data_IF_338136622979
#
_entry.id   IF_338136622979
#
_cell.length_a   1.000
_cell.length_b   1.000
_cell.length_c   1.000
_cell.angle_alpha   90.00
_cell.angle_beta   90.00
_cell.angle_gamma   90.00
#
_symmetry.space_group_name_H-M   'P 1'
#
loop_
_entity.id
_entity.type
_entity.pdbx_description
1 polymer ?
#
# COMPACT_ATOMS: atom_id res chain seq x y z
N UNK A 1 20.41 -14.83 7.32
CA UNK A 1 20.12 -15.27 8.80
C UNK A 1 18.89 -15.79 8.57
N UNK A 2 17.46 -15.07 8.38
CA UNK A 2 16.03 -15.31 8.00
C UNK A 2 15.61 -16.54 7.19
N UNK A 3 16.25 -16.59 6.25
CA UNK A 3 16.31 -17.77 5.55
C UNK A 3 16.18 -19.16 5.86
N UNK A 4 16.60 -19.37 7.18
CA UNK A 4 16.91 -20.65 7.76
C UNK A 4 15.48 -20.86 9.00
N UNK A 5 14.91 -19.34 9.49
CA UNK A 5 13.72 -19.50 9.94
C UNK A 5 12.66 -19.99 9.48
N UNK A 6 12.58 -20.21 8.15
CA UNK A 6 11.33 -20.19 7.12
C UNK A 6 11.56 -21.41 5.93
N UNK A 7 12.75 -22.08 6.79
CA UNK A 7 13.34 -23.61 5.89
C UNK A 7 11.91 -24.56 5.94
N UNK A 8 11.85 -25.04 4.93
CA UNK A 8 10.78 -26.21 4.66
C UNK A 8 10.75 -27.28 6.07
N UNK A 9 12.15 -27.35 6.21
CA UNK A 9 12.75 -28.63 7.19
C UNK A 9 12.54 -27.43 8.36
N UNK A 10 12.42 -26.54 8.79
CA UNK A 10 12.03 -26.05 10.21
C UNK A 10 10.11 -25.95 10.77
N UNK A 11 9.68 -25.55 9.29
CA UNK A 11 8.25 -26.14 9.59
C UNK A 11 7.85 -27.20 9.71
N UNK A 12 8.08 -28.51 8.45
CA UNK A 12 7.98 -29.51 9.17
C UNK A 12 8.39 -29.93 10.56
N UNK A 13 9.58 -29.83 11.19
CA UNK A 13 9.83 -29.75 12.57
C UNK A 13 9.21 -29.20 13.75
N UNK A 14 8.70 -28.39 13.39
CA UNK A 14 7.76 -27.44 14.38
C UNK A 14 6.71 -28.58 14.34
N UNK A 15 5.94 -28.43 13.26
CA UNK A 15 4.73 -29.73 12.97
C UNK A 15 4.50 -31.04 13.64
N UNK A 16 5.55 -31.45 12.89
CA UNK A 16 5.98 -32.74 13.56
C UNK A 16 5.93 -32.67 15.51
N UNK A 17 6.81 -32.29 15.62
CA UNK A 17 7.14 -31.65 17.00
C UNK A 17 5.50 -31.75 17.88
N UNK A 18 4.99 -30.56 17.25
CA UNK A 18 3.72 -30.41 18.22
C UNK A 18 2.69 -31.23 18.20
N UNK A 19 2.43 -32.19 16.93
CA UNK A 19 1.39 -33.16 16.71
C UNK A 19 1.15 -34.40 17.75
N UNK A 20 1.98 -34.45 19.09
CA UNK A 20 2.20 -35.57 20.18
C UNK A 20 2.98 -34.82 21.37
N UNK A 21 3.00 -33.39 21.44
CA UNK A 21 3.08 -32.60 23.11
C UNK A 21 2.23 -32.85 24.10
N UNK A 22 2.01 -33.21 25.10
CA UNK A 22 1.67 -32.70 26.34
C UNK A 22 0.65 -31.70 26.41
N UNK A 23 -0.12 -31.47 26.40
CA UNK A 23 -0.78 -29.90 26.95
C UNK A 23 -0.18 -29.04 28.30
N UNK A 24 -0.13 -27.97 28.41
CA UNK A 24 0.57 -27.46 29.31
C UNK A 24 -1.34 -27.52 30.26
N UNK A 25 -1.41 -27.32 31.66
CA UNK A 25 -2.35 -27.03 32.19
C UNK A 25 -2.42 -26.14 32.47
N UNK A 26 -3.28 -25.28 31.86
CA UNK A 26 -3.23 -23.57 31.63
C UNK A 26 -4.03 -22.74 33.03
N UNK A 27 -3.15 -22.16 33.59
CA UNK A 27 -2.97 -21.20 35.01
C UNK A 27 -3.82 -20.17 34.72
N UNK A 28 -5.36 -19.66 35.18
CA UNK A 28 -5.95 -18.48 34.30
C UNK A 28 -5.95 -17.45 35.67
N UNK A 29 -4.67 -17.69 36.88
CA UNK A 29 -4.85 -16.92 37.56
C UNK A 29 -3.58 -16.02 36.89
N UNK A 30 -2.44 -17.02 36.79
CA UNK A 30 -1.19 -16.33 36.25
C UNK A 30 -1.29 -15.85 35.02
N UNK A 31 -2.01 -16.20 33.80
CA UNK A 31 -2.70 -16.18 32.11
C UNK A 31 -3.63 -16.08 31.98
N UNK A 32 -4.34 -14.46 32.43
CA UNK A 32 -6.18 -14.50 32.47
C UNK A 32 -6.46 -14.17 31.11
N UNK A 33 -5.45 -13.40 30.24
CA UNK A 33 -5.96 -13.61 28.81
C UNK A 33 -5.86 -14.67 27.81
N UNK A 34 -5.22 -15.77 28.69
CA UNK A 34 -5.66 -17.01 26.92
C UNK A 34 -6.58 -17.84 27.47
N UNK A 35 -7.15 -18.56 26.67
CA UNK A 35 -7.99 -19.64 26.89
C UNK A 35 -7.56 -20.24 25.29
N UNK A 36 -7.89 -21.46 25.65
CA UNK A 36 -8.04 -22.86 24.62
C UNK A 36 -6.58 -24.07 25.17
N UNK A 37 -5.73 -24.58 24.60
CA UNK A 37 -5.01 -25.28 24.33
C UNK A 37 -3.69 -24.72 24.11
N UNK A 38 -2.77 -25.07 25.41
CA UNK A 38 -1.39 -24.63 24.94
C UNK A 38 -0.48 -25.85 25.44
N UNK A 39 0.25 -26.12 24.09
CA UNK A 39 1.69 -27.01 23.91
C UNK A 39 2.67 -26.56 25.18
N UNK A 40 2.87 -24.84 24.99
CA UNK A 40 3.88 -24.21 25.70
C UNK A 40 3.65 -23.06 26.41
N UNK A 41 3.98 -22.86 27.51
CA UNK A 41 3.73 -21.41 28.09
C UNK A 41 5.06 -20.56 28.55
N UNK A 42 6.27 -20.05 28.24
CA UNK A 42 7.26 -20.24 28.65
C UNK A 42 7.84 -18.45 29.04
N UNK A 43 7.78 -18.01 30.45
CA UNK A 43 8.95 -16.71 30.20
C UNK A 43 10.03 -16.64 29.78
N UNK A 44 10.53 -16.07 28.82
CA UNK A 44 11.90 -16.11 28.41
C UNK A 44 12.49 -14.33 28.14
N UNK A 45 13.79 -14.75 28.40
CA UNK A 45 14.58 -12.87 28.31
C UNK A 45 13.88 -11.88 26.93
N UNK A 46 13.64 -12.67 26.35
CA UNK A 46 12.59 -11.41 24.81
C UNK A 46 11.49 -11.53 25.40
N UNK A 47 11.04 -12.23 26.24
CA UNK A 47 9.54 -12.05 26.19
C UNK A 47 8.32 -13.42 26.54
N UNK A 48 6.85 -13.33 26.68
CA UNK A 48 6.22 -14.38 26.66
C UNK A 48 6.34 -15.54 25.33
N UNK A 49 6.31 -16.55 25.38
CA UNK A 49 7.24 -17.31 24.52
C UNK A 49 5.19 -18.29 24.59
N UNK A 50 4.56 -18.66 23.45
CA UNK A 50 3.27 -19.19 23.29
C UNK A 50 3.02 -20.39 22.29
N UNK A 51 2.96 -21.70 22.34
CA UNK A 51 2.58 -22.61 21.32
C UNK A 51 1.26 -22.93 21.40
N UNK A 52 0.19 -22.81 20.80
CA UNK A 52 -1.04 -23.12 20.81
C UNK A 52 -0.87 -24.41 19.96
N UNK A 53 -1.91 -25.11 20.37
CA UNK A 53 -2.24 -26.63 19.75
C UNK A 53 -3.51 -26.38 18.81
N UNK A 54 -3.86 -27.28 18.25
CA UNK A 54 -4.75 -27.54 16.52
C UNK A 54 -6.27 -26.99 17.11
N UNK A 55 -6.66 -26.05 18.10
CA UNK A 55 -7.94 -26.13 18.74
C UNK A 55 -8.15 -24.62 19.05
N UNK A 56 -9.59 -24.23 18.68
CA UNK A 56 -9.60 -22.34 19.23
C UNK A 56 -8.63 -22.36 20.50
N UNK A 57 -8.08 -21.19 20.43
CA UNK A 57 -7.45 -20.37 21.09
C UNK A 57 -7.49 -18.65 20.97
N UNK A 58 -7.42 -18.45 22.17
CA UNK A 58 -7.50 -16.85 22.45
C UNK A 58 -6.00 -16.03 23.43
N UNK A 59 -5.36 -15.23 22.90
CA UNK A 59 -4.24 -14.48 22.77
C UNK A 59 -4.49 -13.46 23.25
N UNK A 60 -4.59 -13.02 24.38
CA UNK A 60 -5.59 -11.94 24.88
C UNK A 60 -3.94 -11.37 25.84
N UNK A 61 -2.92 -12.00 25.88
CA UNK A 61 -1.18 -11.27 27.07
C UNK A 61 -0.06 -11.29 25.62
N UNK A 62 0.19 -9.69 25.71
CA UNK A 62 0.99 -9.73 24.65
C UNK A 62 2.52 -10.57 25.27
N UNK A 63 2.94 -10.94 24.06
CA UNK A 63 3.65 -11.88 23.58
C UNK A 63 4.31 -11.90 22.79
N UNK A 64 6.05 -12.13 23.00
CA UNK A 64 7.41 -11.81 22.20
C UNK A 64 6.81 -12.94 20.49
N UNK A 65 6.56 -14.09 21.13
CA UNK A 65 6.58 -15.39 20.19
C UNK A 65 5.34 -16.40 20.55
N UNK A 66 4.18 -15.81 18.91
CA UNK A 66 3.72 -17.17 19.77
C UNK A 66 3.38 -18.15 18.14
N UNK A 67 3.39 -19.40 18.40
CA UNK A 67 3.68 -20.65 17.32
C UNK A 67 2.12 -20.87 17.42
N UNK A 68 1.19 -20.70 16.86
CA UNK A 68 0.09 -21.41 16.98
C UNK A 68 -0.06 -22.32 15.57
N UNK A 69 -0.83 -23.61 15.94
CA UNK A 69 -0.48 -24.88 14.74
C UNK A 69 -2.03 -25.18 14.33
N UNK A 70 -2.90 -24.33 14.62
CA UNK A 70 -4.37 -24.15 13.98
C UNK A 70 -5.21 -24.32 14.56
N UNK A 71 -6.51 -23.78 13.86
CA UNK A 71 -7.65 -23.55 14.66
C UNK A 71 -8.04 -22.22 14.50
N UNK A 72 -8.93 -21.80 14.52
CA UNK A 72 -9.93 -20.44 14.16
C UNK A 72 -9.72 -19.95 15.81
N UNK A 73 -8.81 -18.83 15.49
CA UNK A 73 -7.82 -18.70 16.92
C UNK A 73 -8.36 -16.67 17.01
N UNK A 74 -8.49 -16.34 18.37
CA UNK A 74 -8.29 -14.50 18.11
C UNK A 74 -7.45 -14.21 19.08
N UNK A 75 -6.73 -12.98 18.12
CA UNK A 75 -5.29 -12.30 18.96
C UNK A 75 -6.21 -11.04 19.08
N UNK A 76 -5.86 -10.76 20.58
CA UNK A 76 -6.57 -9.71 21.24
C UNK A 76 -5.62 -8.51 21.93
N UNK A 77 -3.85 -9.13 21.67
CA UNK A 77 -2.78 -8.67 21.99
C UNK A 77 -2.24 -8.14 20.86
N UNK A 78 -0.21 -7.83 21.61
CA UNK A 78 0.39 -6.83 20.35
C UNK A 78 0.49 -7.58 19.14
N UNK A 79 -0.08 -9.43 18.94
CA UNK A 79 -0.17 -9.56 17.70
C UNK A 79 0.89 -9.57 16.56
N UNK A 80 1.91 -10.26 16.85
CA UNK A 80 3.58 -10.28 16.36
C UNK A 80 3.75 -8.46 16.52
N UNK A 81 3.68 -8.02 16.75
CA UNK A 81 4.27 -6.39 17.33
C UNK A 81 5.06 -6.41 18.74
N UNK A 82 6.04 -5.74 18.80
CA UNK A 82 6.70 -5.17 20.11
C UNK A 82 6.17 -4.81 21.13
N UNK A 83 6.03 -5.55 22.49
CA UNK A 83 5.44 -5.31 23.68
C UNK A 83 6.05 -3.76 24.19
N UNK A 84 5.31 -2.56 24.31
CA UNK A 84 5.40 -1.54 24.85
C UNK A 84 4.91 -1.12 26.34
N UNK A 85 5.57 -0.49 27.27
CA UNK A 85 4.71 0.45 28.13
C UNK A 85 4.30 1.21 27.24
N UNK A 86 2.66 1.79 27.62
CA UNK A 86 2.37 2.48 27.94
C UNK A 86 1.90 3.78 29.27
N UNK A 87 1.77 4.74 29.20
CA UNK A 87 2.12 5.69 30.60
C UNK A 87 1.07 7.29 30.48
N UNK A 88 -0.03 7.62 30.58
CA UNK A 88 -0.60 9.04 30.23
C UNK A 88 -0.93 8.83 28.91
N UNK A 89 -0.98 8.16 28.09
CA UNK A 89 -0.93 7.99 26.20
C UNK A 89 -0.02 7.79 25.84
N UNK A 90 0.79 8.16 26.47
CA UNK A 90 2.81 8.21 25.91
C UNK A 90 3.36 6.57 25.90
N UNK A 91 4.09 6.10 24.92
CA UNK A 91 5.12 5.34 24.74
C UNK A 91 5.91 5.60 26.04
N UNK A 92 6.50 4.65 27.19
CA UNK A 92 7.64 5.36 28.18
C UNK A 92 8.79 4.50 28.19
N UNK A 93 8.78 3.13 27.49
CA UNK A 93 9.58 2.28 27.12
C UNK A 93 8.94 1.20 25.89
N UNK A 94 10.21 0.62 25.75
CA UNK A 94 10.02 -0.55 25.14
C UNK A 94 10.17 -2.25 25.88
N UNK A 95 9.64 -2.46 26.44
CA UNK A 95 9.91 -3.98 27.06
C UNK A 95 10.47 -4.99 26.61
N UNK A 96 9.88 -5.18 25.14
CA UNK A 96 10.42 -6.17 24.62
C UNK A 96 10.05 -5.90 22.61
N UNK A 97 11.57 -5.56 22.20
CA UNK A 97 11.91 -5.18 20.76
C UNK A 97 11.46 -6.02 19.93
N UNK A 98 10.91 -7.27 19.70
CA UNK A 98 10.33 -8.17 18.90
C UNK A 98 9.39 -8.83 19.25
N UNK A 99 8.39 -9.46 18.10
CA UNK A 99 7.19 -9.56 18.22
C UNK A 99 7.02 -10.05 17.11
N UNK A 100 6.51 -12.00 17.14
CA UNK A 100 6.41 -12.88 15.99
C UNK A 100 5.13 -13.67 16.29
N UNK A 101 4.61 -13.69 15.45
CA UNK A 101 3.35 -14.79 15.24
C UNK A 101 3.64 -15.65 13.93
N UNK A 102 3.83 -17.04 13.98
CA UNK A 102 4.08 -18.51 13.18
C UNK A 102 2.50 -18.85 13.67
N UNK A 103 1.51 -18.86 12.36
CA UNK A 103 0.44 -19.34 12.36
C UNK A 103 0.10 -20.16 10.97
N UNK A 104 -0.55 -21.38 11.16
CA UNK A 104 -0.16 -22.69 10.38
C UNK A 104 -1.53 -23.07 9.50
N UNK A 105 -2.50 -22.61 9.97
CA UNK A 105 -4.43 -23.36 9.98
C UNK A 105 -5.51 -22.58 10.42
N UNK A 106 -5.77 -21.84 9.68
CA UNK A 106 -7.21 -21.15 10.57
C UNK A 106 -8.16 -20.12 10.35
N UNK A 107 -9.70 -20.30 10.25
CA UNK A 107 -10.08 -18.68 10.06
C UNK A 107 -9.99 -17.96 11.50
N UNK A 108 -8.64 -17.05 11.27
CA UNK A 108 -7.87 -16.16 12.43
C UNK A 108 -8.37 -14.87 12.31
N UNK A 109 -8.63 -14.39 13.60
CA UNK A 109 -8.87 -12.83 14.01
C UNK A 109 -7.93 -12.09 14.50
N UNK A 110 -7.14 -11.81 14.13
CA UNK A 110 -6.39 -10.46 14.34
C UNK A 110 -6.97 -8.88 14.94
N UNK A 111 -7.49 -8.77 16.30
CA UNK A 111 -8.20 -7.78 16.76
C UNK A 111 -7.55 -6.84 17.74
N UNK A 112 -7.14 -5.87 17.34
CA UNK A 112 -6.57 -4.81 18.47
C UNK A 112 -6.68 -3.43 18.45
N UNK A 113 -7.28 -2.34 18.72
CA UNK A 113 -7.31 -0.90 18.41
C UNK A 113 -5.86 -0.38 19.17
N UNK A 114 -5.33 -1.34 19.63
CA UNK A 114 -3.60 -0.52 20.23
C UNK A 114 -3.26 -0.18 19.07
N UNK A 115 -2.42 0.98 19.71
CA UNK A 115 -1.38 2.03 18.84
C UNK A 115 0.03 0.79 18.30
N UNK A 116 0.66 0.65 17.72
CA UNK A 116 1.53 0.01 16.82
C UNK A 116 1.11 -1.45 17.22
N UNK A 117 0.27 -2.17 16.59
CA UNK A 117 -0.01 -3.25 16.95
C UNK A 117 -0.34 -4.35 15.43
N UNK A 118 -0.49 -5.48 16.15
CA UNK A 118 -0.68 -6.28 14.74
C UNK A 118 0.71 -6.19 13.55
N UNK A 119 1.66 -7.37 13.74
CA UNK A 119 3.18 -7.37 12.91
C UNK A 119 3.44 -5.96 12.91
N UNK A 120 3.29 -4.39 13.70
CA UNK A 120 3.72 -3.54 13.43
C UNK A 120 5.17 -3.62 14.05
N UNK A 121 6.20 -2.81 13.50
CA UNK A 121 7.92 -2.24 14.06
C UNK A 121 7.41 -0.82 14.48
N UNK A 122 7.79 -1.05 15.41
CA UNK A 122 7.50 0.53 15.83
C UNK A 122 8.93 0.68 17.13
N UNK A 123 9.77 1.08 16.65
CA UNK A 123 11.30 0.91 16.94
C UNK A 123 11.92 -0.39 17.33
N UNK A 124 11.42 -1.42 16.66
CA UNK A 124 11.31 -2.60 16.80
C UNK A 124 11.31 -3.48 15.60
N UNK A 125 10.87 -4.82 15.33
CA UNK A 125 10.85 -6.13 14.62
C UNK A 125 9.43 -6.58 15.03
N UNK A 126 8.37 -6.23 14.55
CA UNK A 126 7.14 -6.67 14.31
C UNK A 126 6.84 -7.91 12.69
N UNK A 127 5.91 -9.05 12.96
CA UNK A 127 6.25 -10.13 12.49
C UNK A 127 4.81 -10.96 12.82
N UNK A 128 4.33 -11.13 11.73
CA UNK A 128 3.23 -12.10 11.43
C UNK A 128 3.28 -12.98 10.06
N UNK A 129 3.95 -14.35 10.28
CA UNK A 129 4.02 -15.39 9.17
C UNK A 129 2.28 -16.41 9.40
N UNK A 130 1.26 -16.63 8.88
CA UNK A 130 0.25 -16.49 8.49
C UNK A 130 0.28 -17.64 7.22
N UNK A 131 -0.57 -18.76 7.60
CA UNK A 131 -0.17 -19.52 6.07
C UNK A 131 -1.29 -20.44 5.32
N UNK A 132 -2.39 -20.14 6.13
CA UNK A 132 -3.82 -20.13 5.22
C UNK A 132 -4.84 -20.21 6.58
N UNK A 133 -5.79 -19.41 5.39
CA UNK A 133 -6.76 -19.30 6.63
C UNK A 133 -8.08 -18.66 5.82
N UNK A 134 -9.15 -17.81 6.21
CA UNK A 134 -9.92 -16.41 5.82
C UNK A 134 -9.80 -15.80 6.51
N UNK A 135 -8.84 -14.90 7.29
CA UNK A 135 -8.16 -14.07 8.09
C UNK A 135 -8.24 -12.83 8.10
N UNK A 136 -8.94 -12.23 9.36
CA UNK A 136 -9.56 -10.92 9.81
C UNK A 136 -8.74 -10.25 10.50
N UNK A 137 -7.50 -9.41 9.70
CA UNK A 137 -6.92 -8.66 10.03
C UNK A 137 -7.46 -6.89 10.26
N UNK A 138 -7.47 -6.80 11.97
CA UNK A 138 -8.36 -5.63 12.18
C UNK A 138 -7.29 -4.30 13.60
N UNK A 139 -6.32 -3.69 12.89
CA UNK A 139 -6.01 -2.88 13.82
C UNK A 139 -5.96 -1.62 13.38
N UNK A 140 -5.33 -1.00 14.75
CA UNK A 140 -5.35 0.51 15.53
C UNK A 140 -4.85 1.33 13.84
N UNK A 141 -3.90 2.56 14.89
CA UNK A 141 -3.25 3.50 14.13
C UNK A 141 -1.51 2.20 14.12
N UNK A 142 -1.06 2.82 13.03
CA UNK A 142 0.66 1.89 13.00
C UNK A 142 -0.04 -0.01 13.20
N UNK A 143 -0.32 -0.41 12.07
CA UNK A 143 -0.57 -1.40 12.51
C UNK A 143 -0.60 -2.18 11.04
N UNK A 144 -0.73 -3.70 10.80
CA UNK A 144 -0.65 -4.46 9.28
C UNK A 144 0.49 -4.51 8.58
N UNK A 145 1.61 -4.50 9.38
CA UNK A 145 2.86 -4.61 9.08
C UNK A 145 3.58 -3.27 9.14
N UNK A 146 2.65 -2.47 9.12
CA UNK A 146 3.30 -0.62 9.30
C UNK A 146 4.89 -0.68 10.22
N UNK A 147 5.42 0.36 10.42
CA UNK A 147 6.66 0.47 10.93
C UNK A 147 7.00 2.38 11.47
N UNK A 148 7.91 2.43 12.57
CA UNK A 148 7.90 3.91 12.80
C UNK A 148 9.51 3.70 13.53
N UNK A 149 11.06 3.88 13.04
CA UNK A 149 11.78 3.15 13.16
C UNK A 149 12.07 2.28 13.60
N UNK A 150 11.34 0.96 12.90
CA UNK A 150 11.66 -0.55 13.22
C UNK A 150 11.16 -1.09 11.68
N UNK A 151 10.74 -2.19 11.82
CA UNK A 151 10.54 -2.94 10.62
C UNK A 151 9.53 -3.99 11.32
N UNK A 152 8.61 -3.55 10.15
CA UNK A 152 6.78 -4.57 10.22
C UNK A 152 6.59 -5.00 9.15
N UNK A 153 6.12 -6.39 9.08
CA UNK A 153 6.45 -7.25 8.20
C UNK A 153 4.72 -8.05 8.23
N UNK A 154 3.92 -7.98 7.79
CA UNK A 154 2.63 -9.34 7.54
C UNK A 154 2.49 -9.99 6.73
N UNK A 155 2.86 -11.15 6.57
CA UNK A 155 2.62 -12.59 5.06
C UNK A 155 1.60 -13.15 5.73
N UNK A 156 0.76 -13.31 4.60
CA UNK A 156 -0.22 -13.79 4.46
C UNK A 156 -0.02 -14.91 3.53
N UNK A 157 0.23 -16.24 3.39
CA UNK A 157 0.19 -16.97 2.37
C UNK A 157 -1.12 -17.80 1.78
N UNK A 158 -2.19 -17.77 2.18
CA UNK A 158 -3.58 -18.05 1.55
C UNK A 158 -4.91 -17.52 2.27
N UNK A 159 -5.72 -17.10 1.45
CA UNK A 159 -6.89 -16.90 2.31
C UNK A 159 -7.94 -16.26 1.08
N UNK A 160 -9.47 -15.49 1.48
CA UNK A 160 -9.63 -14.53 0.86
C UNK A 160 -9.84 -13.60 2.52
N UNK A 161 -8.97 -12.71 2.22
CA UNK A 161 -8.72 -11.93 3.74
C UNK A 161 -9.04 -10.24 3.66
N UNK A 162 -9.35 -9.95 4.96
CA UNK A 162 -9.37 -8.84 4.94
C UNK A 162 -8.79 -7.88 6.26
N UNK A 163 -8.18 -6.82 5.43
CA UNK A 163 -7.09 -6.10 6.22
C UNK A 163 -8.03 -5.02 6.16
N UNK A 164 -8.17 -4.38 7.86
CA UNK A 164 -8.26 -3.04 8.07
C UNK A 164 -7.71 -2.49 9.39
N UNK A 165 -7.29 -1.34 8.84
CA UNK A 165 -6.75 -0.23 9.78
C UNK A 165 -7.31 1.07 10.09
N UNK A 166 -7.06 2.01 10.73
CA UNK A 166 -7.10 3.28 11.32
C UNK A 166 -6.87 4.08 9.84
N UNK A 167 -5.42 3.98 10.18
CA UNK A 167 -4.51 5.19 9.53
C UNK A 167 -3.11 4.64 9.79
N UNK A 168 -2.46 4.29 8.69
CA UNK A 168 -0.66 4.48 8.69
C UNK A 168 -0.57 3.16 9.33
N UNK A 169 -1.35 2.26 8.43
CA UNK A 169 -0.93 0.33 8.26
C UNK A 169 -1.01 0.31 6.72
N UNK A 170 -0.57 -1.37 6.17
CA UNK A 170 -0.93 -2.18 5.43
C UNK A 170 0.30 -1.96 4.39
N UNK A 171 1.40 -1.51 5.73
CA UNK A 171 2.66 -1.49 4.58
C UNK A 171 3.23 -0.34 5.22
N UNK A 172 2.89 0.68 5.77
CA UNK A 172 3.02 1.67 5.98
C UNK A 172 4.51 2.19 6.82
N UNK A 173 4.96 3.02 5.96
CA UNK A 173 6.91 2.74 6.81
C UNK A 173 6.78 4.78 6.74
N UNK A 174 7.73 5.19 8.11
CA UNK A 174 8.22 5.76 8.87
C UNK A 174 9.70 5.99 9.12
N UNK A 175 10.87 6.31 8.68
CA UNK A 175 12.23 6.02 9.03
C UNK A 175 12.50 4.56 9.25
N UNK A 176 11.84 3.81 8.34
CA UNK A 176 11.80 2.18 8.95
C UNK A 176 11.22 1.46 6.91
N UNK A 177 11.32 0.27 7.62
CA UNK A 177 10.97 -0.83 6.87
C UNK A 177 9.66 -1.58 6.84
N UNK A 178 8.40 -1.26 5.56
CA UNK A 178 7.32 -1.95 6.17
C UNK A 178 6.90 -2.86 4.97
N UNK A 179 6.74 -4.39 5.14
CA UNK A 179 6.27 -5.16 4.29
C UNK A 179 4.68 -5.90 4.78
N UNK A 180 4.11 -5.35 3.84
CA UNK A 180 2.83 -6.25 3.36
C UNK A 180 2.83 -7.25 2.07
N UNK A 181 2.50 -8.54 2.55
CA UNK A 181 2.26 -9.73 1.26
C UNK A 181 1.25 -10.74 1.67
N UNK A 182 0.51 -10.79 0.24
CA UNK A 182 -0.49 -11.47 0.13
C UNK A 182 -0.08 -12.46 -0.49
N UNK A 183 -0.21 -13.82 -0.89
CA UNK A 183 0.02 -15.22 -1.92
C UNK A 183 -1.14 -15.12 -2.52
N UNK A 184 -2.69 -15.02 -2.16
CA UNK A 184 -3.42 -15.47 -2.83
C UNK A 184 -4.60 -15.27 -1.83
N UNK A 185 -5.85 -14.69 -2.62
CA UNK A 185 -7.04 -14.26 -2.10
C UNK A 185 -7.81 -13.90 -3.17
N UNK A 186 -8.94 -13.37 -2.53
CA UNK A 186 -9.84 -11.84 -3.17
C UNK A 186 -9.85 -11.25 -1.87
N UNK A 187 -9.56 -10.12 -1.60
CA UNK A 187 -8.65 -9.25 -0.56
C UNK A 187 -9.44 -8.20 -0.17
N UNK A 188 -9.68 -7.69 0.68
CA UNK A 188 -10.02 -6.25 1.00
C UNK A 188 -9.29 -5.55 1.84
N UNK A 189 -8.49 -4.77 1.10
CA UNK A 189 -7.71 -3.87 1.83
C UNK A 189 -8.17 -2.47 2.30
N UNK A 190 -8.66 -1.97 3.48
CA UNK A 190 -9.28 -0.43 3.77
C UNK A 190 -8.82 0.11 5.42
N UNK A 191 -8.03 1.22 4.77
CA UNK A 191 -7.60 2.60 5.75
C UNK A 191 -7.30 3.77 5.02
N UNK A 192 -7.96 4.78 6.65
CA UNK A 192 -8.24 5.93 5.66
C UNK A 192 -7.33 6.92 5.14
N UNK A 193 -5.80 6.63 5.96
CA UNK A 193 -4.57 7.69 5.04
C UNK A 193 -3.76 7.08 5.63
N UNK A 194 -2.35 6.59 4.76
CA UNK A 194 -1.16 6.62 4.42
C UNK A 194 -1.29 5.42 5.20
N UNK A 195 -1.69 4.63 3.77
CA UNK A 195 -2.14 2.61 4.06
C UNK A 195 -1.35 2.48 2.51
N UNK A 196 -1.36 0.97 2.63
CA UNK A 196 -1.36 0.18 1.02
C UNK A 196 0.02 1.03 0.23
N UNK A 197 0.86 0.25 1.44
CA UNK A 197 2.38 0.72 0.91
C UNK A 197 2.62 2.51 0.91
N UNK A 198 2.47 2.94 1.47
CA UNK A 198 2.90 4.53 1.80
C UNK A 198 4.42 4.50 2.70
N UNK A 199 5.28 5.08 1.61
CA UNK A 199 6.68 5.57 1.91
C UNK A 199 6.66 6.76 2.95
N UNK A 200 6.61 7.11 4.00
CA UNK A 200 6.97 8.49 4.85
C UNK A 200 8.61 8.54 4.51
N UNK A 201 8.84 9.92 5.20
CA UNK A 201 10.16 10.02 5.34
C UNK A 201 11.60 8.84 5.62
N UNK A 202 12.20 8.94 5.17
CA UNK A 202 13.27 7.51 4.77
C UNK A 202 12.86 6.62 5.22
N UNK A 203 11.40 5.96 4.90
CA UNK A 203 10.62 4.78 5.14
C UNK A 203 10.69 4.39 3.34
N UNK A 204 10.63 2.94 3.53
CA UNK A 204 10.79 1.97 2.40
C UNK A 204 9.12 1.25 2.98
N UNK A 205 7.69 1.99 2.39
CA UNK A 205 6.45 1.27 2.64
C UNK A 205 5.74 0.22 1.41
N UNK A 206 5.60 -1.05 1.68
CA UNK A 206 5.36 -1.83 0.50
C UNK A 206 3.95 -2.73 1.14
N UNK A 207 3.55 -2.74 -0.17
CA UNK A 207 2.31 -3.84 -0.11
C UNK A 207 2.17 -4.58 -1.16
N UNK A 208 2.55 -5.78 -1.45
CA UNK A 208 2.26 -7.41 -2.48
C UNK A 208 1.73 -7.83 -2.79
N UNK A 209 0.44 -8.29 -3.84
CA UNK A 209 -0.80 -8.86 -3.60
C UNK A 209 -0.07 -10.03 -4.91
N UNK A 210 0.13 -11.09 -4.93
CA UNK A 210 0.29 -11.99 -6.13
C UNK A 210 -0.57 -12.68 -6.45
N UNK A 211 -2.12 -12.41 -6.41
CA UNK A 211 -3.07 -13.17 -7.05
C UNK A 211 -4.30 -13.05 -6.41
N UNK A 212 -5.48 -12.12 -7.25
CA UNK A 212 -6.78 -12.54 -6.58
C UNK A 212 -7.36 -11.73 -7.31
N UNK A 213 -8.56 -11.13 -6.55
CA UNK A 213 -9.84 -10.11 -7.34
C UNK A 213 -10.03 -9.60 -5.91
N UNK A 214 -9.04 -8.12 -6.02
CA UNK A 214 -8.67 -7.32 -4.94
C UNK A 214 -9.11 -5.83 -4.72
N UNK A 215 -9.60 -5.54 -3.51
CA UNK A 215 -10.24 -4.48 -3.48
C UNK A 215 -9.32 -3.67 -2.57
N UNK A 216 -8.64 -2.44 -3.19
CA UNK A 216 -7.91 -1.03 -2.30
C UNK A 216 -8.93 -0.32 -2.16
N UNK A 217 -9.23 -0.34 -0.80
CA UNK A 217 -10.24 1.40 -0.64
C UNK A 217 -9.03 2.09 0.63
N UNK A 218 -8.91 3.58 0.02
CA UNK A 218 -8.25 4.63 1.24
C UNK A 218 -9.11 5.40 0.94
N UNK A 219 -9.04 6.39 2.05
CA UNK A 219 -9.41 7.56 2.32
C UNK A 219 -10.90 7.80 3.22
N UNK A 220 -11.99 8.85 2.96
CA UNK A 220 -13.07 8.67 3.44
C UNK A 220 -13.12 9.33 4.71
N UNK A 221 -12.07 9.47 6.06
CA UNK A 221 -12.14 10.06 7.21
C UNK A 221 -11.64 11.39 6.97
N UNK A 222 -11.04 12.04 6.52
CA UNK A 222 -10.42 13.22 6.02
C UNK A 222 -10.30 13.99 5.01
N UNK A 223 -11.76 15.13 5.25
CA UNK A 223 -11.80 16.07 4.03
C UNK A 223 -10.66 16.40 2.94
N UNK A 224 -10.61 16.70 1.85
CA UNK A 224 -9.90 17.06 1.11
C UNK A 224 -9.19 18.66 1.78
N UNK A 225 -7.87 18.98 1.49
CA UNK A 225 -6.97 20.00 1.98
C UNK A 225 -7.54 20.97 0.98
N UNK A 226 -8.33 20.98 -0.34
CA UNK A 226 -8.57 21.71 -1.26
C UNK A 226 -10.27 22.40 -0.68
N UNK A 227 -10.49 21.66 0.04
CA UNK A 227 -11.61 22.44 0.18
C UNK A 227 -13.15 21.77 -0.13
N UNK A 228 -13.17 21.11 -1.28
CA UNK A 228 -13.55 20.16 -2.00
C UNK A 228 -14.83 19.53 -1.34
N UNK A 229 -16.27 19.62 -1.71
CA UNK A 229 -16.63 18.56 -0.92
C UNK A 229 -17.34 17.42 -1.45
N UNK A 230 -16.96 16.37 -0.12
CA UNK A 230 -17.01 15.02 -0.73
C UNK A 230 -16.08 14.17 -1.86
N UNK A 231 -14.80 14.85 -1.49
CA UNK A 231 -13.76 14.30 -1.70
C UNK A 231 -12.18 14.61 -0.91
N UNK A 232 -11.79 13.23 -0.64
CA UNK A 232 -10.82 12.78 0.88
C UNK A 232 -9.50 13.02 0.66
N UNK A 233 -8.19 13.15 1.45
CA UNK A 233 -7.66 12.62 1.32
C UNK A 233 -7.10 11.27 1.67
N UNK A 234 -6.24 10.54 0.96
CA UNK A 234 -5.82 9.05 0.94
C UNK A 234 -4.26 8.94 1.28
N UNK A 235 -3.44 9.24 0.79
CA UNK A 235 -1.90 9.59 0.75
C UNK A 235 -1.75 8.11 0.66
N UNK A 236 -2.26 6.95 -0.16
CA UNK A 236 -2.27 5.83 0.01
C UNK A 236 -1.82 5.18 -1.53
N UNK A 237 -1.89 3.78 -1.35
CA UNK A 237 -1.36 3.39 -2.40
C UNK A 237 -0.79 3.61 -3.53
N UNK A 238 0.69 2.60 -2.83
CA UNK A 238 2.05 3.20 -3.29
C UNK A 238 2.55 4.61 -3.24
N UNK A 239 2.45 5.50 -2.02
CA UNK A 239 2.94 6.44 -1.87
C UNK A 239 3.75 7.32 -1.05
N UNK A 240 4.69 7.53 -2.11
CA UNK A 240 6.25 8.67 -1.23
C UNK A 240 5.92 9.95 -0.66
N UNK A 241 6.15 10.19 0.01
CA UNK A 241 5.62 11.08 0.90
C UNK A 241 6.88 11.90 1.90
N UNK A 242 6.95 13.26 1.16
CA UNK A 242 7.83 13.68 2.55
C UNK A 242 7.35 15.02 2.80
N UNK A 243 7.84 15.43 4.10
CA UNK A 243 7.11 16.61 5.38
C UNK A 243 7.88 17.75 4.51
N UNK A 244 7.45 19.41 3.76
CA UNK A 244 7.92 19.90 3.38
C UNK A 244 8.82 20.39 4.68
N UNK A 245 9.39 21.11 4.48
CA UNK A 245 10.67 22.02 5.09
C UNK A 245 11.41 21.49 6.70
N UNK A 246 10.83 20.07 6.52
CA UNK A 246 11.28 19.27 8.05
C UNK A 246 12.32 17.92 7.61
N UNK A 247 11.46 17.18 6.16
CA UNK A 247 12.29 15.17 5.66
C UNK A 247 12.24 15.51 4.58
N UNK A 248 12.77 14.78 3.61
CA UNK A 248 12.51 14.39 2.39
C UNK A 248 11.62 12.99 2.53
N UNK A 249 11.07 12.60 1.53
CA UNK A 249 10.01 11.67 1.59
C UNK A 249 10.76 10.70 1.47
N UNK A 250 9.96 9.42 1.71
CA UNK A 250 10.61 7.95 0.99
C UNK A 250 9.63 6.95 -0.27
N UNK A 251 9.61 5.98 0.07
CA UNK A 251 9.81 4.92 -1.25
C UNK A 251 8.29 4.18 -0.80
N UNK A 252 7.23 4.60 -1.50
CA UNK A 252 6.25 3.86 -1.30
C UNK A 252 5.84 2.63 -2.71
N UNK A 253 5.70 1.63 -2.22
CA UNK A 253 5.31 0.68 -3.43
C UNK A 253 3.82 0.16 -2.72
N UNK A 254 2.86 -0.19 -3.94
CA UNK A 254 2.21 -0.91 -4.01
C UNK A 254 2.23 -2.10 -5.23
N UNK A 255 2.11 -3.22 -5.23
CA UNK A 255 2.10 -4.01 -6.90
C UNK A 255 1.80 -5.00 -6.37
N UNK A 256 0.42 -5.14 -7.43
CA UNK A 256 -0.34 -6.29 -7.72
C UNK A 256 0.25 -6.91 -8.47
N UNK A 257 0.55 -7.94 -8.69
CA UNK A 257 0.92 -9.48 -9.63
C UNK A 257 -0.27 -9.90 -11.04
N UNK A 258 -1.48 -9.56 -10.28
CA UNK A 258 -3.22 -9.42 -10.99
C UNK A 258 -4.10 -9.83 -10.62
N UNK A 259 -5.14 -9.64 -11.36
CA UNK A 259 -6.18 -9.97 -10.80
C UNK A 259 -7.35 -9.05 -11.70
N UNK A 260 -8.66 -8.76 -11.10
CA UNK A 260 -9.51 -8.11 -11.73
C UNK A 260 -10.19 -6.73 -10.63
N UNK A 261 -9.29 -5.91 -10.80
CA UNK A 261 -9.06 -5.30 -9.35
C UNK A 261 -9.79 -3.92 -9.06
N UNK A 262 -10.11 -3.44 -7.81
CA UNK A 262 -10.48 -2.24 -8.12
C UNK A 262 -10.14 -1.28 -7.50
N UNK A 263 -9.28 0.18 -7.51
CA UNK A 263 -8.62 0.82 -6.73
C UNK A 263 -8.94 1.94 -6.41
N UNK A 264 -9.92 2.40 -5.08
CA UNK A 264 -10.62 3.49 -4.80
C UNK A 264 -9.65 4.25 -3.77
N UNK A 265 -9.74 5.16 -4.36
CA UNK A 265 -8.51 6.23 -3.17
C UNK A 265 -9.25 7.91 -3.62
N UNK A 266 -8.64 8.38 -2.62
CA UNK A 266 -9.12 9.97 -2.02
C UNK A 266 -8.04 10.92 -3.29
N UNK A 267 -7.79 12.30 -2.48
CA UNK A 267 -6.27 12.61 -2.82
C UNK A 267 -5.10 11.88 -2.38
N UNK A 268 -4.31 12.44 -3.30
CA UNK A 268 -2.78 11.71 -3.26
C UNK A 268 -2.49 10.36 -3.14
N UNK A 269 -3.27 9.40 -4.07
CA UNK A 269 -3.02 8.28 -4.13
C UNK A 269 -2.25 7.86 -5.58
N UNK A 270 -2.29 5.94 -5.54
CA UNK A 270 -2.21 5.18 -6.94
C UNK A 270 -0.93 6.07 -7.15
N UNK A 271 0.17 5.78 -6.89
CA UNK A 271 1.55 6.20 -7.18
C UNK A 271 2.13 7.31 -7.15
N UNK A 272 1.47 7.96 -6.56
CA UNK A 272 1.77 9.45 -6.10
C UNK A 272 3.11 9.85 -5.48
N UNK A 273 3.85 10.51 -6.04
CA UNK A 273 5.20 11.00 -5.48
C UNK A 273 4.69 12.40 -4.53
N UNK A 274 4.97 12.94 -3.67
CA UNK A 274 5.14 14.10 -2.96
C UNK A 274 6.24 14.66 -1.95
N UNK A 275 6.56 16.11 -1.71
CA UNK A 275 8.05 16.50 -1.67
C UNK A 275 9.49 15.63 -1.62
N UNK A 276 9.87 15.21 -2.36
CA UNK A 276 11.19 14.36 -2.45
C UNK A 276 10.74 12.85 -2.68
N UNK A 277 9.67 12.05 -2.59
CA UNK A 277 9.16 10.81 -2.10
C UNK A 277 8.91 10.61 -3.20
N UNK A 278 8.90 8.91 -3.87
CA UNK A 278 8.88 8.03 -4.41
C UNK A 278 7.76 7.23 -4.78
N UNK A 279 6.81 7.76 -5.27
CA UNK A 279 5.43 6.74 -5.15
C UNK A 279 5.11 5.80 -6.47
N UNK A 280 5.17 4.27 -6.45
CA UNK A 280 5.28 3.47 -7.58
C UNK A 280 3.50 2.99 -7.22
N UNK A 281 2.55 2.55 -7.73
CA UNK A 281 1.84 1.95 -8.21
C UNK A 281 2.25 0.48 -9.18
N UNK A 282 2.02 -0.48 -9.21
CA UNK A 282 2.33 -1.68 -10.25
C UNK A 282 1.40 -2.26 -10.21
N UNK A 283 0.69 -2.75 -11.59
CA UNK A 283 -0.03 -3.89 -11.84
C UNK A 283 0.52 -4.19 -12.89
N UNK A 284 0.42 -6.35 -12.69
CA UNK A 284 1.03 -6.88 -14.04
C UNK A 284 -0.17 -7.65 -14.78
N UNK A 285 -1.28 -7.58 -14.29
CA UNK A 285 -2.26 -7.93 -15.27
C UNK A 285 -3.48 -7.94 -14.74
N UNK A 286 -4.73 -7.68 -15.39
CA UNK A 286 -5.94 -7.79 -15.09
C UNK A 286 -6.90 -7.26 -15.83
N UNK A 287 -8.05 -6.48 -15.40
CA UNK A 287 -9.05 -5.79 -15.84
C UNK A 287 -9.74 -4.85 -14.74
N UNK A 288 -8.83 -3.69 -14.73
CA UNK A 288 -8.73 -3.32 -13.68
C UNK A 288 -9.17 -1.62 -13.65
N UNK A 289 -9.77 -1.38 -12.24
CA UNK A 289 -10.27 -0.14 -12.01
C UNK A 289 -10.03 0.77 -10.90
N UNK A 290 -9.12 1.53 -11.55
CA UNK A 290 -8.45 2.90 -11.13
C UNK A 290 -9.76 4.36 -10.72
N UNK A 291 -9.83 3.80 -9.25
CA UNK A 291 -10.37 5.94 -8.76
C UNK A 291 -9.67 6.35 -8.24
N UNK A 292 -9.35 7.38 -8.76
CA UNK A 292 -8.92 8.77 -8.08
C UNK A 292 -9.45 10.17 -8.16
N UNK A 293 -8.89 11.13 -7.30
CA UNK A 293 -9.48 12.52 -7.18
C UNK A 293 -8.38 13.43 -7.63
N UNK A 294 -7.40 13.99 -6.80
CA UNK A 294 -6.40 15.22 -7.01
C UNK A 294 -5.68 14.20 -7.03
N UNK A 295 -4.05 14.34 -7.48
CA UNK A 295 -2.73 14.09 -7.38
C UNK A 295 -2.99 12.48 -7.32
N UNK A 296 -3.62 11.77 -8.26
CA UNK A 296 -3.46 10.31 -8.55
C UNK A 296 -3.14 9.59 -9.87
N UNK A 297 -2.83 8.53 -9.73
CA UNK A 297 -2.46 7.63 -10.84
C UNK A 297 -0.83 7.95 -11.87
N UNK A 298 0.16 7.88 -11.06
CA UNK A 298 1.54 8.39 -11.60
C UNK A 298 1.56 9.69 -10.89
N UNK A 299 0.85 10.43 -10.69
CA UNK A 299 1.31 12.06 -10.78
C UNK A 299 2.13 12.31 -9.06
N UNK A 300 2.99 13.67 -9.52
CA UNK A 300 3.71 13.84 -8.67
C UNK A 300 3.58 15.21 -8.43
N UNK A 301 4.23 15.87 -7.14
CA UNK A 301 4.47 17.35 -6.87
C UNK A 301 5.45 17.32 -5.84
N UNK A 302 6.21 18.67 -5.98
CA UNK A 302 7.58 19.20 -5.38
C UNK A 302 8.66 18.55 -5.37
N UNK A 303 9.94 17.97 -6.52
CA UNK A 303 10.64 17.61 -6.32
C UNK A 303 10.29 16.01 -5.86
N UNK A 304 9.41 15.72 -6.41
CA UNK A 304 8.65 14.23 -6.39
C UNK A 304 8.95 13.66 -7.43
N UNK A 305 8.80 12.36 -7.32
CA UNK A 305 8.28 10.87 -8.60
C UNK A 305 7.52 10.28 -8.02
N UNK A 306 6.23 10.12 -9.19
CA UNK A 306 5.54 9.02 -8.85
C UNK A 306 5.32 7.88 -10.04
N UNK A 307 4.65 6.98 -10.14
CA UNK A 307 4.42 5.87 -11.11
C UNK A 307 3.01 5.25 -10.98
N UNK A 308 2.41 5.73 -12.28
CA UNK A 308 1.20 4.30 -12.56
C UNK A 308 1.99 2.86 -13.73
N UNK A 309 1.86 2.11 -13.52
CA UNK A 309 2.35 0.76 -14.26
C UNK A 309 1.50 -0.10 -14.42
N UNK A 310 0.71 -0.28 -15.40
CA UNK A 310 0.04 -1.54 -15.69
C UNK A 310 0.79 -1.53 -16.76
N UNK A 311 0.50 -3.26 -16.99
CA UNK A 311 0.98 -4.26 -17.82
C UNK A 311 0.02 -5.25 -18.95
N UNK A 312 -1.20 -5.05 -18.58
CA UNK A 312 -2.04 -5.73 -19.66
C UNK A 312 -3.35 -5.59 -18.63
N UNK A 313 -4.54 -5.21 -19.64
CA UNK A 313 -5.87 -5.39 -18.90
C UNK A 313 -6.63 -4.89 -20.29
N UNK A 314 -7.42 -4.30 -19.99
CA UNK A 314 -8.81 -3.31 -20.24
C UNK A 314 -9.17 -2.80 -19.29
N UNK A 315 -8.58 -2.03 -19.05
CA UNK A 315 -8.63 -0.95 -17.99
C UNK A 315 -9.41 0.28 -17.80
N UNK A 316 -9.89 0.60 -16.38
CA UNK A 316 -10.81 2.19 -16.46
C UNK A 316 -9.78 2.36 -15.47
N UNK A 317 -9.53 3.87 -15.84
CA UNK A 317 -9.22 5.18 -15.26
C UNK A 317 -9.73 6.43 -15.06
N UNK A 318 -10.32 6.87 -13.85
CA UNK A 318 -11.04 7.54 -13.19
C UNK A 318 -10.41 8.85 -12.29
N UNK A 319 -9.88 9.66 -13.02
CA UNK A 319 -9.46 11.35 -12.17
C UNK A 319 -10.59 12.20 -12.22
N UNK A 320 -11.13 12.61 -10.66
CA UNK A 320 -12.38 13.55 -10.61
C UNK A 320 -12.20 15.03 -10.83
N UNK A 321 -10.90 15.82 -10.60
CA UNK A 321 -10.57 16.92 -10.13
C UNK A 321 -9.51 17.10 -11.15
N UNK A 322 -8.37 16.74 -10.60
CA UNK A 322 -6.93 17.53 -11.67
C UNK A 322 -5.73 16.88 -11.07
N UNK A 323 -4.56 16.94 -12.26
CA UNK A 323 -3.43 16.50 -11.57
C UNK A 323 -3.54 15.17 -11.48
N UNK A 324 -3.82 14.14 -12.36
CA UNK A 324 -4.08 13.10 -12.71
C UNK A 324 -2.94 12.41 -13.79
N UNK A 325 -3.14 11.10 -13.87
CA UNK A 325 -2.58 10.05 -14.93
C UNK A 325 -1.06 10.41 -15.57
N UNK A 326 -0.56 10.73 -14.98
CA UNK A 326 0.88 10.78 -15.21
C UNK A 326 1.31 12.00 -15.20
N UNK A 327 0.51 13.18 -14.32
CA UNK A 327 0.92 14.78 -14.36
C UNK A 327 1.68 14.78 -13.03
N UNK A 328 2.76 16.59 -13.54
CA UNK A 328 3.58 16.39 -12.60
C UNK A 328 3.73 17.82 -12.20
N UNK A 329 3.58 18.32 -11.20
CA UNK A 329 3.83 19.84 -11.09
C UNK A 329 4.67 19.76 -10.10
N UNK A 330 5.55 21.19 -10.56
CA UNK A 330 6.65 21.71 -9.28
C UNK A 330 7.89 21.08 -9.45
N UNK A 331 8.73 21.33 -10.16
CA UNK A 331 10.10 20.33 -10.54
C UNK A 331 10.03 18.48 -10.04
N UNK A 332 9.05 18.25 -10.00
CA UNK A 332 8.78 16.86 -10.21
C UNK A 332 8.91 16.15 -11.68
N UNK A 333 8.81 14.64 -11.74
CA UNK A 333 8.47 13.72 -12.43
C UNK A 333 7.58 12.78 -12.39
N UNK A 334 6.68 12.51 -13.51
CA UNK A 334 5.13 11.63 -13.36
C UNK A 334 5.24 10.60 -14.32
N UNK A 335 4.64 9.33 -14.11
CA UNK A 335 4.39 8.77 -15.27
C UNK A 335 3.18 8.13 -15.30
N UNK A 336 2.40 7.75 -16.20
CA UNK A 336 1.29 6.47 -16.24
C UNK A 336 1.90 5.59 -17.29
N UNK A 337 1.89 4.23 -17.27
CA UNK A 337 2.30 3.65 -18.18
C UNK A 337 1.53 2.63 -18.02
N UNK A 338 0.82 2.48 -19.34
CA UNK A 338 -0.20 1.14 -19.70
C UNK A 338 0.62 0.81 -20.95
N UNK A 339 0.39 -0.50 -20.83
CA UNK A 339 1.60 -1.55 -21.59
C UNK A 339 0.60 -2.19 -22.69
N UNK A 340 -0.56 -2.43 -22.74
CA UNK A 340 -1.21 -3.28 -23.49
C UNK A 340 -3.29 -3.37 -22.74
N UNK A 341 -3.95 -3.01 -23.98
CA UNK A 341 -5.45 -3.17 -23.43
C UNK A 341 -6.53 -2.68 -24.18
N UNK A 342 -7.81 -2.02 -23.78
CA UNK A 342 -8.56 -1.47 -24.67
C UNK A 342 -9.25 -0.47 -23.95
N UNK A 343 -8.19 0.66 -23.35
CA UNK A 343 -8.71 0.94 -22.18
C UNK A 343 -9.37 2.43 -22.19
N UNK A 344 -9.61 2.85 -21.23
CA UNK A 344 -10.89 3.98 -20.70
C UNK A 344 -10.51 5.00 -19.93
N UNK A 345 -9.79 6.02 -20.55
CA UNK A 345 -9.29 7.08 -19.50
C UNK A 345 -10.29 8.50 -19.67
N UNK A 346 -10.97 8.32 -18.41
CA UNK A 346 -11.97 9.31 -17.63
C UNK A 346 -10.67 10.27 -16.88
N UNK A 347 -10.20 11.32 -17.88
CA UNK A 347 -9.16 12.35 -16.97
C UNK A 347 -10.27 13.42 -16.69
N UNK A 348 -9.28 14.11 -15.76
CA UNK A 348 -9.61 15.29 -15.42
C UNK A 348 -8.89 16.65 -15.70
N UNK A 349 -9.29 17.89 -15.72
CA UNK A 349 -7.90 18.74 -15.55
C UNK A 349 -6.65 18.60 -15.09
N UNK A 350 -5.39 18.89 -16.54
CA UNK A 350 -4.21 18.96 -16.10
C UNK A 350 -3.94 17.44 -15.55
N UNK A 351 -3.82 16.61 -16.99
CA UNK A 351 -3.92 15.03 -16.60
C UNK A 351 -3.09 14.49 -17.93
N UNK A 352 -3.26 13.35 -18.24
CA UNK A 352 -2.50 12.07 -19.34
C UNK A 352 -1.27 12.87 -19.95
N UNK A 353 -0.05 12.90 -18.75
CA UNK A 353 1.17 13.15 -19.09
C UNK A 353 1.10 14.61 -19.03
N UNK A 354 0.15 15.84 -18.05
CA UNK A 354 0.61 17.20 -18.16
C UNK A 354 2.09 17.36 -17.34
N UNK A 355 2.82 18.24 -17.59
CA UNK A 355 3.64 19.53 -16.85
C UNK A 355 3.54 20.74 -16.66
N UNK A 356 3.75 21.02 -15.53
CA UNK A 356 3.64 22.61 -14.93
C UNK A 356 4.53 22.75 -13.88
N UNK A 357 5.03 24.24 -14.03
CA UNK A 357 6.34 24.72 -12.87
C UNK A 357 7.62 24.13 -12.59
N UNK A 358 7.97 23.43 -13.73
CA UNK A 358 9.39 22.75 -14.04
C UNK A 358 9.02 21.49 -14.16
N UNK A 359 7.45 21.13 -13.70
CA UNK A 359 7.41 19.34 -13.91
C UNK A 359 7.54 18.23 -15.28
N UNK A 360 7.95 17.59 -15.29
CA UNK A 360 7.86 16.89 -16.37
C UNK A 360 6.93 15.47 -16.44
N UNK A 361 5.50 15.17 -16.72
CA UNK A 361 4.46 14.51 -17.17
C UNK A 361 4.48 13.77 -18.48
N UNK A 362 4.39 12.65 -18.15
CA UNK A 362 4.75 11.49 -19.21
C UNK A 362 3.29 10.65 -18.97
N UNK A 363 2.68 10.26 -20.38
CA UNK A 363 1.88 9.41 -20.60
C UNK A 363 2.29 8.61 -21.46
N UNK A 364 1.86 6.92 -21.18
CA UNK A 364 1.97 6.18 -22.48
C UNK A 364 1.26 5.12 -22.50
N UNK A 365 0.69 4.43 -23.69
CA UNK A 365 -0.05 3.55 -23.49
C UNK A 365 0.39 2.75 -25.29
N UNK A 366 0.34 1.79 -24.85
CA UNK A 366 1.19 0.92 -25.73
C UNK A 366 0.32 0.11 -26.96
N UNK A 367 -0.68 -0.53 -26.35
CA UNK A 367 -1.42 -1.41 -27.33
C UNK A 367 -2.98 -1.43 -27.30
N UNK A 368 -3.54 -0.96 -27.95
CA UNK A 368 -5.56 -1.23 -28.20
C UNK A 368 -6.28 -0.27 -29.04
N UNK A 369 -7.28 0.05 -29.13
CA UNK A 369 -8.39 0.82 -29.36
C UNK A 369 -8.91 1.70 -28.30
N UNK A 370 -8.50 2.90 -27.85
CA UNK A 370 -8.65 3.73 -26.63
C UNK A 370 -9.31 5.13 -26.67
N UNK A 371 -9.76 4.49 -25.42
CA UNK A 371 -10.87 6.14 -25.34
C UNK A 371 -10.26 6.86 -24.47
N UNK A 372 -9.96 7.95 -24.66
CA UNK A 372 -9.67 9.17 -23.93
C UNK A 372 -10.89 10.31 -24.26
N UNK A 373 -11.36 10.43 -22.82
CA UNK A 373 -12.58 11.52 -22.26
C UNK A 373 -11.74 12.22 -20.92
N UNK A 374 -11.30 13.50 -22.07
CA UNK A 374 -10.15 14.63 -21.25
C UNK A 374 -10.81 15.95 -22.01
N UNK A 375 -10.40 17.06 -20.86
CA UNK A 375 -10.28 18.42 -21.13
C UNK A 375 -9.39 18.69 -21.65
N UNK A 376 -8.96 20.12 -22.32
CA UNK A 376 -8.69 20.55 -23.42
C UNK A 376 -6.99 20.80 -22.96
N UNK A 377 -6.95 20.78 -21.60
CA UNK A 377 -5.86 20.69 -20.69
C UNK A 377 -5.12 19.32 -20.30
N UNK A 378 -5.20 18.11 -21.29
CA UNK A 378 -4.72 16.97 -20.94
C UNK A 378 -3.93 17.05 -22.36
N UNK A 379 -3.60 15.55 -22.52
CA UNK A 379 -2.64 14.72 -23.55
C UNK A 379 -1.68 15.30 -23.65
N UNK A 380 -0.47 15.38 -22.91
CA UNK A 380 0.81 16.24 -22.77
C UNK A 380 0.95 17.69 -22.73
N UNK A 381 -0.52 18.31 -21.75
CA UNK A 381 -0.44 19.90 -21.98
C UNK A 381 0.71 20.31 -20.74
N UNK A 382 1.28 21.28 -21.62
CA UNK A 382 2.48 22.52 -21.04
C UNK A 382 1.90 23.40 -20.23
N UNK A 383 1.84 23.19 -18.77
CA UNK A 383 1.20 24.64 -18.14
C UNK A 383 2.06 25.85 -17.87
N UNK A 384 1.42 26.20 -16.58
CA UNK A 384 2.54 27.44 -16.50
C UNK A 384 3.91 27.62 -15.87
N UNK A 385 4.58 28.34 -15.79
CA UNK A 385 5.91 28.92 -15.44
C UNK A 385 5.82 30.21 -13.83
N UNK A 386 4.91 29.80 -13.14
CA UNK A 386 4.85 31.04 -12.41
C UNK A 386 5.52 31.12 -11.27
N UNK A 387 6.06 29.41 -10.65
CA UNK A 387 6.89 29.62 -9.21
C UNK A 387 8.20 29.98 -9.87
N UNK A 388 8.82 30.58 -8.87
CA UNK A 388 10.50 31.29 -8.71
C UNK A 388 10.90 32.07 -10.20
N UNK A 389 9.83 32.06 -10.81
CA UNK A 389 10.27 33.47 -12.24
C UNK A 389 10.44 31.98 -13.28
N UNK A 390 9.62 30.56 -13.00
CA UNK A 390 10.09 30.18 -14.03
C UNK A 390 11.39 29.54 -13.86
N UNK A 391 12.08 30.05 -13.45
CA UNK A 391 13.80 29.43 -12.83
C UNK A 391 14.71 28.40 -13.91
N UNK A 392 14.61 29.58 -15.28
CA UNK A 392 15.29 29.21 -16.19
C UNK A 392 15.13 28.19 -16.89
N UNK A 393 13.91 27.08 -16.51
CA UNK A 393 13.43 25.87 -17.05
C UNK A 393 11.80 25.69 -17.70
N UNK A 394 11.97 24.62 -18.97
CA UNK A 394 10.62 24.56 -19.22
C UNK A 394 9.95 23.25 -18.78
N UNK A 395 8.34 23.31 -18.68
CA UNK A 395 7.87 22.02 -18.17
C UNK A 395 8.18 20.86 -19.72
N UNK A 396 7.66 19.52 -19.36
CA UNK A 396 7.49 18.64 -20.23
C UNK A 396 6.43 17.99 -20.08
N UNK A 397 5.31 17.82 -20.81
CA UNK A 397 4.46 17.19 -21.08
C UNK A 397 4.38 16.12 -22.26
N UNK A 398 4.22 15.30 -21.94
CA UNK A 398 4.34 13.69 -22.74
C UNK A 398 2.81 13.21 -22.93
N UNK A 399 2.70 13.03 -24.01
CA UNK A 399 1.31 11.95 -24.50
C UNK A 399 1.64 10.60 -25.82
N UNK A 400 1.80 9.50 -25.59
CA UNK A 400 2.37 9.02 -26.50
C UNK A 400 1.18 7.48 -26.56
N UNK A 401 0.59 7.53 -27.31
CA UNK A 401 -0.20 6.77 -27.95
C UNK A 401 0.09 5.70 -28.86
N UNK A 402 0.66 4.52 -28.57
CA UNK A 402 1.21 3.33 -30.06
C UNK A 402 0.11 2.24 -30.14
N UNK A 403 -0.82 2.32 -29.91
CA UNK A 403 -2.09 1.23 -30.07
C UNK A 403 -2.32 1.50 -31.00
N UNK A 404 -3.15 0.70 -31.10
CA UNK A 404 -3.98 0.55 -32.89
C UNK A 404 -4.89 1.48 -33.03
N UNK A 405 -4.58 2.07 -34.25
CA UNK A 405 -4.76 3.42 -34.92
C UNK A 405 -6.40 3.77 -35.02
N UNK A 406 -7.29 3.36 -34.14
CA UNK A 406 -8.87 3.69 -33.98
C UNK A 406 -9.04 4.33 -33.09
N UNK A 407 -8.58 5.00 -32.29
CA UNK A 407 -8.87 5.93 -30.90
C UNK A 407 -9.47 7.22 -30.72
N UNK A 408 -10.48 7.07 -29.55
CA UNK A 408 -11.45 8.35 -29.73
C UNK A 408 -11.22 9.01 -28.82
N UNK A 409 -10.80 10.36 -29.14
CA UNK A 409 -10.36 11.69 -28.37
C UNK A 409 -11.72 12.73 -28.25
N UNK A 410 -11.83 12.47 -27.11
CA UNK A 410 -12.68 13.68 -26.75
C UNK A 410 -12.44 15.64 -27.26
N UNK A 411 -11.36 16.08 -27.50
CA UNK A 411 -10.72 16.56 -27.50
C UNK A 411 -10.91 17.00 -29.11
N UNK A 412 -11.42 17.66 -29.59
CA UNK A 412 -11.53 17.89 -31.41
C UNK A 412 -10.41 18.16 -32.18
N UNK A 413 -9.13 18.55 -31.35
CA UNK A 413 -8.11 18.93 -32.29
C UNK A 413 -7.28 17.61 -32.07
N UNK A 414 -7.41 16.63 -31.91
CA UNK A 414 -6.92 15.70 -31.41
C UNK A 414 -7.28 14.40 -32.18
N UNK A 415 -6.43 13.21 -33.24
CA UNK A 415 -7.25 12.50 -33.75
C UNK A 415 -5.82 11.47 -34.22
N UNK A 416 -6.48 10.15 -34.25
CA UNK A 416 -5.27 9.67 -34.77
C UNK A 416 -4.33 9.93 -35.84
N UNK A 417 -3.10 8.90 -35.66
CA UNK A 417 -2.15 9.22 -36.62
C UNK A 417 -1.68 10.51 -36.71
N UNK A 418 -1.40 11.01 -35.42
CA UNK A 418 -1.01 12.36 -35.48
C UNK A 418 -0.07 12.94 -34.44
N UNK A 419 1.11 13.40 -34.95
CA UNK A 419 2.31 14.22 -34.28
C UNK A 419 2.30 15.47 -34.44
N UNK A 420 2.37 16.07 -32.50
CA UNK A 420 2.18 17.67 -32.76
C UNK A 420 3.38 17.76 -31.55
N UNK A 421 3.73 19.01 -31.70
CA UNK A 421 4.56 19.38 -30.34
C UNK A 421 4.10 20.96 -30.76
N UNK A 422 3.50 21.49 -29.63
CA UNK A 422 3.07 23.02 -29.24
C UNK A 422 4.02 23.42 -27.72
N UNK A 423 3.69 24.29 -27.47
CA UNK A 423 3.99 25.69 -27.07
C UNK A 423 5.85 25.36 -26.31
N UNK A 424 6.10 25.40 -24.74
CA UNK A 424 7.32 24.94 -24.53
C UNK A 424 7.00 23.21 -24.26
N UNK A 425 7.39 22.42 -25.15
CA UNK A 425 7.65 20.46 -25.19
C UNK A 425 6.37 20.62 -24.40
N UNK A 426 5.33 20.47 -25.32
CA UNK A 426 3.78 19.54 -24.82
C UNK A 426 4.02 18.83 -26.31
N UNK A 427 3.98 17.77 -26.29
CA UNK A 427 4.01 16.76 -27.04
C UNK A 427 2.60 15.35 -27.03
N UNK A 428 2.31 15.39 -27.80
CA UNK A 428 1.14 14.64 -28.74
C UNK A 428 1.68 13.59 -29.49
N UNK A 429 1.50 11.97 -29.44
CA UNK A 429 1.67 11.31 -30.68
C UNK A 429 1.01 10.19 -30.31
N UNK A 430 0.03 9.86 -31.64
CA UNK A 430 -0.53 8.38 -32.12
C UNK A 430 -0.49 8.15 -33.20
N UNK A 431 0.09 6.59 -33.56
CA UNK A 431 0.76 6.12 -34.50
C UNK A 431 -0.31 5.32 -34.97
#
# INVERSE_FOLDING_TARGET
>A
MLSNFFSHDFLNTVRRVGSGASVVPLDHDKYPGLKGRFLAIRQTPAGLMLIGDKGPNVYGMDASLIIDLGGDDLYLNNAGAPVFEIRERMVSGIRYPTGLVIDFEGDDRYITPKFAAVASGFFGLGLILDMAGNDFYNGGQLSLGASFFGMGCLMDMAGNDTYVCSEGGQGCAFFGGAYLYDEKGNDLYQGAKCVQGFGGPSGLGQLHDVRGKDHYRAGWKHGSSYGTKGIYQACSQGVGWGFRKRAGGGIGILHDFGGNDLYEAGNFSQGTGYFLGLGILRDDAGHDVYRGSRYCQGSAAHQAAGALLDFNGNDVYSGKIAANQGAAWDLSVACLVDDAGNDRYKAADFSLGAGAQNGMGMFFDGEGEDRYESPARALGFSGDLSYGGGRNAGNMGVFLDMGGGRDFFAVKDRKNNMFCIQGNMEIFLDE
#
